data_IF_534304841454
#
_entry.id   IF_534304841454
#
_cell.length_a   1.000
_cell.length_b   1.000
_cell.length_c   1.000
_cell.angle_alpha   90.00
_cell.angle_beta   90.00
_cell.angle_gamma   90.00
#
_symmetry.space_group_name_H-M   'P 1'
#
loop_
_entity.id
_entity.type
_entity.pdbx_description
1 polymer ?
#
# COMPACT_ATOMS: atom_id res chain seq x y z
N UNK A 1 22.27 5.37 17.27
CA UNK A 1 21.51 6.80 16.84
C UNK A 1 22.09 6.64 15.26
N UNK A 2 22.07 6.88 14.27
CA UNK A 2 22.96 6.43 12.85
C UNK A 2 22.01 8.47 12.23
N UNK A 3 23.18 8.90 12.13
CA UNK A 3 22.80 10.11 11.06
C UNK A 3 22.85 10.02 9.74
N UNK A 4 21.08 9.97 9.17
CA UNK A 4 20.86 9.99 7.86
C UNK A 4 21.38 11.66 7.73
N UNK A 5 22.87 11.86 7.53
CA UNK A 5 23.16 13.33 7.45
C UNK A 5 22.15 13.60 6.14
N UNK A 6 21.75 14.79 6.19
CA UNK A 6 21.17 15.64 5.14
C UNK A 6 21.83 15.56 3.86
N UNK A 7 21.67 14.78 2.52
CA UNK A 7 22.44 14.90 1.57
C UNK A 7 21.58 16.53 0.99
N UNK A 8 21.50 17.31 1.19
CA UNK A 8 20.71 18.67 0.66
C UNK A 8 21.62 19.10 -0.32
N UNK A 9 21.31 18.02 -2.02
CA UNK A 9 21.19 19.09 -3.00
C UNK A 9 20.31 20.26 -3.28
N UNK A 10 20.12 20.82 -3.15
CA UNK A 10 19.22 22.03 -3.33
C UNK A 10 17.86 21.97 -3.90
N UNK A 11 17.91 20.97 -4.84
CA UNK A 11 16.75 20.34 -5.69
C UNK A 11 16.00 19.30 -5.16
N UNK A 12 16.38 18.18 -3.83
CA UNK A 12 15.64 17.34 -3.41
C UNK A 12 15.72 17.43 -2.01
N UNK A 13 14.83 17.20 -1.32
CA UNK A 13 14.51 17.25 -0.37
C UNK A 13 14.37 15.36 0.15
N UNK A 14 15.21 14.97 1.66
CA UNK A 14 14.92 13.84 2.01
C UNK A 14 14.24 14.03 2.75
N UNK A 15 13.19 12.92 3.56
CA UNK A 15 12.45 13.36 4.78
C UNK A 15 12.13 11.94 5.16
N UNK A 16 13.04 11.19 5.98
CA UNK A 16 13.01 10.14 6.70
C UNK A 16 11.69 9.71 7.96
N UNK A 17 10.68 9.04 7.81
CA UNK A 17 10.02 8.31 8.22
C UNK A 17 9.99 7.11 8.80
N UNK A 18 11.06 6.87 10.10
CA UNK A 18 11.26 5.18 10.70
C UNK A 18 10.12 5.36 12.10
N UNK A 19 10.24 4.21 11.71
CA UNK A 19 9.10 3.18 13.02
C UNK A 19 9.62 1.71 12.82
N UNK A 20 9.89 1.68 14.17
CA UNK A 20 11.24 0.46 14.53
C UNK A 20 11.95 -0.25 13.29
N UNK A 21 11.79 -1.29 12.45
CA UNK A 21 11.76 -2.05 11.42
C UNK A 21 11.49 -1.35 9.81
N UNK A 22 10.80 -1.06 10.44
CA UNK A 22 9.82 0.00 8.54
C UNK A 22 10.37 1.20 9.17
N UNK A 23 11.23 1.59 7.48
CA UNK A 23 11.56 2.39 7.24
C UNK A 23 10.84 3.31 5.81
N UNK A 24 10.57 4.67 5.90
CA UNK A 24 9.30 5.03 4.58
C UNK A 24 10.46 6.24 4.01
N UNK A 25 11.34 6.29 3.18
CA UNK A 25 11.95 7.64 2.96
C UNK A 25 11.07 8.70 1.93
N UNK A 26 10.92 9.63 1.88
CA UNK A 26 10.38 10.65 0.86
C UNK A 26 11.29 11.06 0.67
N UNK A 27 11.26 11.45 -0.83
CA UNK A 27 12.17 12.20 -1.61
C UNK A 27 11.47 13.14 -2.43
N UNK A 28 11.37 14.73 -2.18
CA UNK A 28 10.79 16.10 -3.08
C UNK A 28 11.54 16.67 -3.03
N UNK A 29 11.33 16.78 -4.69
CA UNK A 29 12.05 17.75 -5.89
C UNK A 29 11.06 17.98 -6.76
N UNK A 30 11.38 19.48 -7.36
CA UNK A 30 10.19 19.88 -8.69
C UNK A 30 10.88 19.16 -9.76
N UNK A 31 12.09 18.51 -10.47
CA UNK A 31 12.55 17.69 -11.17
C UNK A 31 12.56 16.50 -10.64
N UNK A 32 11.81 15.62 -11.72
CA UNK A 32 11.86 13.84 -11.79
C UNK A 32 13.18 13.33 -11.93
N UNK A 33 13.36 14.10 -13.42
CA UNK A 33 15.02 13.31 -13.12
C UNK A 33 16.32 13.44 -11.97
N UNK A 34 15.97 14.58 -11.07
CA UNK A 34 16.81 15.04 -10.14
C UNK A 34 16.38 13.92 -8.89
N UNK A 35 14.86 13.44 -9.01
CA UNK A 35 14.60 12.65 -7.72
C UNK A 35 15.10 11.27 -7.69
N UNK A 36 14.79 11.14 -9.23
CA UNK A 36 15.11 9.79 -9.55
C UNK A 36 17.01 9.47 -9.30
N UNK A 37 17.72 10.65 -9.48
CA UNK A 37 18.83 10.40 -9.95
C UNK A 37 19.43 9.79 -8.04
N UNK A 38 18.67 10.84 -7.27
CA UNK A 38 18.74 11.29 -5.52
C UNK A 38 18.33 9.73 -4.82
N UNK A 39 17.34 9.32 -5.81
CA UNK A 39 16.73 7.87 -5.29
C UNK A 39 17.60 6.88 -5.71
N UNK A 40 18.63 7.07 -6.41
CA UNK A 40 19.97 5.76 -7.04
C UNK A 40 21.03 6.04 -6.11
N UNK A 41 21.42 7.52 -5.99
CA UNK A 41 22.34 7.44 -5.52
C UNK A 41 22.17 6.69 -3.60
N UNK A 42 21.01 7.13 -3.13
CA UNK A 42 20.55 6.88 -1.93
C UNK A 42 20.54 5.02 -1.97
N UNK A 43 20.24 4.68 -2.68
CA UNK A 43 20.18 3.31 -2.72
C UNK A 43 21.22 2.42 -2.93
N UNK A 44 22.18 3.47 -3.89
CA UNK A 44 23.40 2.81 -3.63
C UNK A 44 24.57 3.54 -2.44
N UNK A 45 24.38 4.32 -1.74
CA UNK A 45 24.47 4.26 -0.33
C UNK A 45 24.43 3.66 0.51
N UNK A 46 23.20 3.02 0.77
CA UNK A 46 22.46 2.43 1.58
C UNK A 46 23.12 1.12 1.34
N UNK A 47 23.20 -0.04 0.09
CA UNK A 47 23.85 -1.05 -0.01
C UNK A 47 25.21 -1.25 0.29
N UNK A 48 25.78 0.42 0.06
CA UNK A 48 27.27 0.33 0.51
C UNK A 48 27.54 0.15 2.12
N UNK A 49 26.47 0.82 2.96
CA UNK A 49 26.63 0.95 4.49
C UNK A 49 25.81 0.02 5.48
N UNK A 50 24.63 -0.69 5.37
CA UNK A 50 23.97 -1.16 5.60
C UNK A 50 24.47 -2.80 5.79
N UNK A 51 25.59 -3.47 5.20
CA UNK A 51 26.02 -4.63 5.33
C UNK A 51 27.17 -4.36 6.65
N UNK A 52 27.71 -3.42 6.66
CA UNK A 52 28.28 -2.82 7.96
C UNK A 52 27.81 -3.10 9.51
N UNK A 53 26.57 -2.74 8.87
CA UNK A 53 25.28 -2.99 10.35
C UNK A 53 25.45 -4.53 10.37
N UNK A 54 24.97 -5.20 9.40
CA UNK A 54 24.49 -6.46 9.12
C UNK A 54 23.16 -6.78 8.96
N UNK A 55 22.90 -5.49 8.02
CA UNK A 55 21.60 -4.95 7.67
C UNK A 55 21.59 -5.01 6.20
N UNK A 56 20.21 -5.61 5.37
CA UNK A 56 20.29 -5.37 3.81
C UNK A 56 18.94 -5.13 3.54
N UNK A 57 19.03 -3.91 2.00
CA UNK A 57 17.54 -3.58 1.39
C UNK A 57 16.90 -5.29 0.93
N UNK A 58 15.83 -5.92 1.29
CA UNK A 58 15.11 -6.33 0.30
C UNK A 58 14.20 -6.02 -0.84
N UNK A 59 15.12 -6.15 -1.92
CA UNK A 59 14.20 -5.91 -3.18
C UNK A 59 12.90 -6.18 -3.20
N UNK A 60 12.54 -6.98 -3.02
CA UNK A 60 10.97 -7.73 -2.67
C UNK A 60 10.24 -6.76 -1.96
N UNK A 61 10.48 -6.80 -0.66
CA UNK A 61 10.02 -5.78 0.16
C UNK A 61 10.19 -4.34 -0.41
N UNK A 62 10.82 -4.27 -1.13
CA UNK A 62 10.81 -2.51 -0.98
C UNK A 62 10.17 -2.11 -2.20
N UNK A 63 9.52 -0.73 -2.12
CA UNK A 63 8.69 -0.28 -3.09
C UNK A 63 8.64 1.33 -3.41
N UNK A 64 8.50 1.45 -4.39
CA UNK A 64 8.98 3.06 -4.61
C UNK A 64 7.43 3.52 -5.53
N UNK A 65 7.13 4.71 -4.67
CA UNK A 65 5.83 5.38 -5.00
C UNK A 65 6.07 6.40 -6.43
N UNK A 66 5.02 5.97 -7.39
CA UNK A 66 5.31 6.80 -8.54
C UNK A 66 4.04 6.47 -9.24
N UNK A 67 3.93 7.92 -10.14
CA UNK A 67 2.64 8.25 -11.40
C UNK A 67 2.54 6.95 -12.28
N UNK A 68 1.60 7.08 -12.85
CA UNK A 68 1.03 5.86 -14.04
C UNK A 68 2.80 5.89 -15.13
N UNK A 69 2.64 7.47 -15.42
CA UNK A 69 3.49 7.67 -16.34
C UNK A 69 5.17 7.41 -15.56
N UNK A 70 5.51 7.45 -14.55
CA UNK A 70 6.43 7.24 -13.48
C UNK A 70 6.55 5.69 -13.90
N UNK A 71 5.83 5.09 -13.32
CA UNK A 71 5.73 3.56 -13.22
C UNK A 71 6.08 2.88 -15.05
N UNK A 72 5.46 3.74 -16.29
CA UNK A 72 5.48 3.33 -17.65
C UNK A 72 7.14 3.39 -17.99
N UNK A 73 7.85 4.58 -17.61
CA UNK A 73 9.27 4.40 -17.50
C UNK A 73 10.35 4.07 -16.55
N UNK A 74 9.95 3.62 -15.92
CA UNK A 74 10.61 3.07 -14.31
C UNK A 74 9.80 2.00 -13.82
N UNK A 75 9.67 0.61 -14.76
CA UNK A 75 9.18 -0.21 -13.92
C UNK A 75 9.67 -0.71 -12.82
N UNK A 76 11.03 -0.54 -12.57
CA UNK A 76 11.82 -1.24 -11.29
C UNK A 76 12.68 0.14 -11.81
N UNK A 77 13.66 0.41 -10.73
CA UNK A 77 14.97 1.38 -9.80
C UNK A 77 15.80 0.21 -9.39
N UNK A 78 16.66 -0.36 -9.57
CA UNK A 78 17.54 -1.31 -9.10
C UNK A 78 17.00 -2.18 -8.44
N UNK A 79 15.80 -2.68 -9.46
CA UNK A 79 15.22 -3.89 -8.94
C UNK A 79 14.35 -3.54 -8.20
N UNK A 80 13.72 -2.41 -7.47
CA UNK A 80 12.65 -2.14 -6.37
C UNK A 80 11.89 -2.03 -7.54
N UNK A 81 10.46 -2.66 -7.04
CA UNK A 81 9.13 -2.10 -7.63
C UNK A 81 8.24 -0.60 -7.42
N UNK A 82 7.92 -0.49 -8.94
CA UNK A 82 7.51 1.30 -8.76
C UNK A 82 5.89 0.61 -8.28
N UNK A 83 4.94 1.22 -7.44
CA UNK A 83 3.69 1.33 -7.05
C UNK A 83 3.04 2.42 -7.59
N UNK A 84 1.65 3.14 -7.89
CA UNK A 84 0.92 4.20 -7.88
C UNK A 84 0.36 4.38 -5.96
N UNK A 85 0.54 2.95 -5.13
CA UNK A 85 0.59 3.00 -3.76
C UNK A 85 1.40 2.36 -2.98
N UNK A 86 1.87 2.74 -1.80
CA UNK A 86 2.70 1.70 -0.70
C UNK A 86 2.09 1.40 0.66
N UNK A 87 2.03 0.49 1.00
CA UNK A 87 1.39 0.53 2.24
C UNK A 87 2.76 0.79 3.69
N UNK A 88 1.95 1.36 4.88
CA UNK A 88 3.19 1.88 5.75
C UNK A 88 1.71 1.80 6.88
N UNK A 89 2.74 1.26 7.99
CA UNK A 89 1.59 0.72 9.56
C UNK A 89 0.49 0.70 9.16
N UNK A 90 -0.15 -0.06 8.45
CA UNK A 90 -1.40 -0.42 8.49
C UNK A 90 -2.30 0.58 7.52
N UNK A 91 -1.66 1.69 7.35
CA UNK A 91 -2.42 2.57 6.28
C UNK A 91 -1.39 2.74 4.80
N UNK A 92 -2.29 3.18 3.76
CA UNK A 92 -1.90 2.98 2.43
C UNK A 92 -1.29 4.66 1.85
N UNK A 93 -0.26 5.24 1.99
CA UNK A 93 -0.15 6.11 1.02
C UNK A 93 0.03 6.29 -0.70
N UNK A 94 -0.90 6.91 -1.01
CA UNK A 94 -1.66 7.74 -2.46
C UNK A 94 -0.23 8.49 -2.85
N UNK A 95 -0.09 8.38 -3.95
CA UNK A 95 0.72 9.81 -4.54
C UNK A 95 0.04 11.32 -4.48
N UNK A 96 -1.26 11.36 -4.15
CA UNK A 96 -1.37 12.48 -4.11
C UNK A 96 -1.14 12.99 -2.57
N UNK A 97 0.09 12.24 -1.94
CA UNK A 97 -0.05 12.36 -0.40
C UNK A 97 -0.81 12.08 0.59
N UNK A 98 -2.11 11.80 0.22
CA UNK A 98 -3.62 11.03 1.10
C UNK A 98 -2.86 9.57 1.64
N UNK A 99 -3.06 9.60 2.75
CA UNK A 99 -3.01 8.58 3.61
C UNK A 99 -4.45 7.42 3.91
N UNK A 100 -4.72 6.68 3.19
CA UNK A 100 -5.95 6.08 3.61
C UNK A 100 -5.75 4.56 4.40
N UNK A 101 -6.57 4.42 5.47
CA UNK A 101 -6.40 3.03 5.52
C UNK A 101 -6.75 2.08 4.60
N UNK A 102 -5.84 0.88 5.38
CA UNK A 102 -5.50 -0.36 4.40
C UNK A 102 -6.50 -0.78 3.93
N UNK A 103 -6.96 -1.07 2.48
CA UNK A 103 -8.56 -1.65 2.09
C UNK A 103 -8.75 -2.76 3.05
N UNK A 104 -7.67 -3.55 2.74
CA UNK A 104 -7.88 -4.85 3.72
C UNK A 104 -8.66 -5.35 5.01
N UNK A 105 -8.17 -4.23 5.58
CA UNK A 105 -9.03 -4.09 6.83
C UNK A 105 -10.44 -3.88 7.08
N UNK A 106 -11.11 -2.73 6.12
CA UNK A 106 -12.47 -2.65 5.40
C UNK A 106 -13.16 -3.74 4.46
N UNK A 107 -12.08 -4.69 3.57
CA UNK A 107 -12.91 -5.63 3.58
C UNK A 107 -12.83 -6.89 3.97
N UNK A 108 -11.86 -7.09 4.97
CA UNK A 108 -11.56 -8.09 6.15
C UNK A 108 -13.14 -7.95 7.16
N UNK A 109 -13.51 -6.63 7.10
CA UNK A 109 -14.30 -5.88 8.45
C UNK A 109 -15.55 -6.49 7.44
N UNK A 110 -15.98 -6.13 6.35
CA UNK A 110 -16.91 -6.44 5.18
C UNK A 110 -17.26 -7.80 4.63
N UNK A 111 -16.13 -8.31 4.79
CA UNK A 111 -16.35 -10.27 4.84
C UNK A 111 -16.19 -10.84 6.05
N UNK A 112 -16.02 -10.07 6.94
CA UNK A 112 -16.37 -10.70 8.54
C UNK A 112 -18.13 -10.47 8.69
N UNK A 113 -18.46 -9.35 8.53
CA UNK A 113 -19.65 -8.72 8.47
C UNK A 113 -20.70 -9.66 7.37
N UNK A 114 -20.33 -9.93 5.77
CA UNK A 114 -21.63 -10.39 4.94
C UNK A 114 -21.46 -11.75 5.50
N UNK A 115 -20.48 -12.46 6.38
CA UNK A 115 -20.00 -14.18 6.78
C UNK A 115 -21.14 -13.91 7.80
N UNK A 116 -20.81 -13.43 8.92
CA UNK A 116 -21.94 -13.15 10.12
C UNK A 116 -23.33 -13.07 9.85
N UNK A 117 -23.65 -11.93 8.53
CA UNK A 117 -25.39 -11.99 8.21
C UNK A 117 -25.52 -12.92 7.65
N UNK A 118 -24.62 -13.71 6.92
CA UNK A 118 -24.93 -15.08 6.20
C UNK A 118 -25.02 -16.42 7.39
N UNK A 119 -24.51 -16.33 8.82
CA UNK A 119 -24.97 -17.16 9.43
C UNK A 119 -25.79 -16.94 10.12
N UNK A 120 -26.31 -15.69 10.54
CA UNK A 120 -27.86 -15.33 10.98
C UNK A 120 -28.77 -15.59 10.24
N UNK A 121 -28.76 -15.22 8.78
CA UNK A 121 -29.85 -15.52 7.76
C UNK A 121 -30.01 -17.11 7.80
N UNK A 122 -28.94 -17.96 7.60
CA UNK A 122 -28.68 -19.27 7.43
C UNK A 122 -29.13 -20.28 8.49
N UNK A 123 -30.46 -19.59 9.45
CA UNK A 123 -30.69 -20.33 10.56
C UNK A 123 -32.17 -20.55 10.97
N UNK A 124 -32.64 -19.52 10.04
CA UNK A 124 -34.27 -19.30 10.66
C UNK A 124 -34.68 -18.35 9.47
N UNK A 125 -35.79 -19.32 8.82
CA UNK A 125 -37.33 -18.57 7.93
C UNK A 125 -36.85 -18.61 6.44
N UNK A 126 -36.97 -19.05 5.29
CA UNK A 126 -37.66 -19.18 4.26
C UNK A 126 -38.49 -20.93 4.62
N UNK A 127 -39.68 -20.65 5.19
CA UNK A 127 -40.89 -21.27 5.08
C UNK A 127 -41.64 -20.66 5.55
N UNK A 128 -42.47 -19.97 4.64
CA UNK A 128 -43.22 -19.79 4.04
C UNK A 128 -43.85 -19.12 2.79
N UNK A 129 -43.95 -19.90 1.26
CA UNK A 129 -44.88 -19.13 0.38
C UNK A 129 -44.88 -20.59 -0.63
N UNK A 130 -46.40 -21.35 0.29
CA UNK A 130 -47.19 -21.99 -0.59
C UNK A 130 -47.82 -21.32 -1.26
N UNK A 131 -48.05 -21.34 -2.59
CA UNK A 131 -49.05 -21.11 -3.23
C UNK A 131 -50.04 -21.40 -2.90
N UNK A 132 -51.21 -20.69 -1.94
CA UNK A 132 -53.00 -21.12 -1.64
C UNK A 132 -53.19 -21.44 -3.25
N UNK A 133 -52.93 -22.61 -3.19
CA UNK A 133 -54.51 -22.86 -4.76
C UNK A 133 -55.91 -22.43 -4.17
N UNK A 134 -56.69 -21.46 -4.85
CA UNK A 134 -58.04 -21.64 -4.65
C UNK A 134 -58.56 -22.94 -5.51
N UNK A 135 -59.47 -24.02 -4.36
CA UNK A 135 -60.73 -24.88 -4.98
C UNK A 135 -61.60 -24.25 -5.45
N UNK A 136 -62.31 -25.34 -6.48
CA UNK A 136 -63.31 -25.32 -7.39
C UNK A 136 -64.98 -24.49 -6.73
N UNK A 137 -65.87 -24.31 -8.20
CA UNK A 137 -67.22 -23.88 -7.81
C UNK A 137 -67.36 -22.46 -7.66
N UNK A 138 -68.30 -21.92 -8.63
CA UNK A 138 -69.34 -22.67 -9.76
C UNK A 138 -70.08 -21.73 -10.01
N UNK A 139 -70.47 -21.79 -11.22
CA UNK A 139 -71.07 -20.79 -12.43
C UNK A 139 -71.14 -20.99 -13.84
#
# INVERSE_FOLDING_TARGET
MGIIENCSTDEVKLIPVVYADDTLVILAGEDVQAVVDAVGRLLDNLAQHLPALGLNISEEKSVLLGDKTFVERYDHIRGIKVRPAIGYLGMRLTLGGSWLPHFEEAVARARREIEMCRRLVGKEGCSTLSPRGPSSEDG
#
